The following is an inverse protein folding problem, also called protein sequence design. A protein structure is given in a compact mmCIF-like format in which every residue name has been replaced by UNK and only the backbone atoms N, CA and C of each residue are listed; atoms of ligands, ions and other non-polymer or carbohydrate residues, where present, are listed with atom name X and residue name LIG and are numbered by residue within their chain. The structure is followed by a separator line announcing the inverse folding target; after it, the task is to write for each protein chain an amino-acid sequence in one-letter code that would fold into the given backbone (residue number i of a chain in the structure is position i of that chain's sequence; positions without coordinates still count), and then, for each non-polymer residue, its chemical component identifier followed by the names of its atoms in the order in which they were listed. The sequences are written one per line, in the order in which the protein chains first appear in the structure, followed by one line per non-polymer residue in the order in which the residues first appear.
data_IF_490246338487
#
_entry.id   IF_490246338487
#
_cell.length_a   1.000
_cell.length_b   1.000
_cell.length_c   1.000
_cell.angle_alpha   90.00
_cell.angle_beta   90.00
_cell.angle_gamma   90.00
#
_symmetry.space_group_name_H-M   'P 1'
#
loop_
_entity.id
_entity.type
_entity.pdbx_description
1 polymer ?
#
# COMPACT_ATOMS: atom_id res chain seq x y z
N UNK A 1 -37.84 18.65 -2.78
CA UNK A 1 -36.89 18.43 -2.92
C UNK A 1 -36.29 17.12 -1.97
N UNK A 2 -35.73 15.84 -2.14
CA UNK A 2 -35.39 14.34 -1.57
C UNK A 2 -34.31 15.01 -0.64
N UNK A 3 -33.89 15.20 0.43
CA UNK A 3 -33.23 15.16 1.15
C UNK A 3 -32.22 14.25 1.13
N UNK A 4 -31.02 14.09 0.13
CA UNK A 4 -29.85 13.21 0.31
C UNK A 4 -29.36 12.44 2.05
N UNK A 5 -30.35 11.61 2.42
CA UNK A 5 -29.96 10.98 3.56
C UNK A 5 -28.69 11.33 3.70
N UNK A 6 -27.65 11.81 4.64
CA UNK A 6 -26.31 11.75 4.88
C UNK A 6 -26.28 10.51 5.80
N UNK A 7 -25.25 9.41 4.99
CA UNK A 7 -25.60 7.97 5.71
C UNK A 7 -23.90 8.09 6.57
N UNK A 8 -24.03 8.39 7.73
CA UNK A 8 -22.43 8.24 8.68
C UNK A 8 -22.13 6.85 7.53
N UNK A 9 -20.95 6.72 7.79
CA UNK A 9 -20.02 5.83 7.29
C UNK A 9 -19.92 4.78 8.31
N UNK A 10 -20.22 3.71 7.87
CA UNK A 10 -20.26 2.43 8.99
C UNK A 10 -19.23 2.89 9.69
N UNK A 11 -19.86 2.74 11.32
CA UNK A 11 -18.93 2.78 12.27
C UNK A 11 -17.60 1.38 12.78
N UNK A 12 -16.65 1.58 12.21
CA UNK A 12 -15.61 0.33 12.60
C UNK A 12 -16.04 -0.01 14.23
N UNK A 13 -16.40 -1.20 13.84
CA UNK A 13 -16.47 -1.59 15.18
C UNK A 13 -15.35 -1.65 16.19
N UNK A 14 -15.22 -1.13 17.28
CA UNK A 14 -14.47 -0.92 18.09
C UNK A 14 -14.84 -2.16 19.02
N UNK A 15 -13.14 -3.01 18.84
CA UNK A 15 -13.45 -4.67 19.14
C UNK A 15 -12.14 -4.53 20.23
N UNK A 16 -12.84 -5.66 21.30
CA UNK A 16 -12.40 -5.73 22.34
C UNK A 16 -10.67 -6.96 21.81
N UNK A 17 -9.76 -6.45 21.76
CA UNK A 17 -8.70 -7.06 21.56
C UNK A 17 -8.23 -8.32 22.37
N UNK A 18 -9.17 -8.28 23.33
CA UNK A 18 -8.63 -9.94 24.29
C UNK A 18 -9.45 -11.01 23.85
N UNK A 19 -10.40 -10.51 22.83
CA UNK A 19 -11.67 -11.64 22.38
C UNK A 19 -10.31 -12.28 21.26
N UNK A 20 -11.23 -13.77 20.56
CA UNK A 20 -10.47 -14.44 19.98
C UNK A 20 -10.25 -13.69 18.18
N UNK A 21 -12.09 -13.06 18.05
CA UNK A 21 -12.08 -12.23 16.75
C UNK A 21 -11.40 -11.23 16.99
N UNK A 22 -11.23 -10.43 17.91
CA UNK A 22 -10.59 -9.00 18.05
C UNK A 22 -9.02 -9.21 17.24
N UNK A 23 -8.47 -10.30 17.81
CA UNK A 23 -7.25 -10.82 17.41
C UNK A 23 -6.98 -11.12 16.29
N UNK A 24 -8.00 -11.95 15.48
CA UNK A 24 -7.88 -11.75 14.24
C UNK A 24 -7.94 -10.90 13.18
N UNK A 25 -8.88 -9.86 14.03
CA UNK A 25 -8.80 -8.66 13.06
C UNK A 25 -7.79 -7.62 12.67
N UNK A 26 -7.42 -7.84 13.94
CA UNK A 26 -5.64 -7.28 13.75
C UNK A 26 -4.85 -8.03 13.23
N UNK A 27 -4.69 -9.11 13.59
CA UNK A 27 -3.59 -9.67 12.49
C UNK A 27 -4.38 -9.49 11.12
N UNK A 28 -5.03 -9.70 10.50
CA UNK A 28 -5.62 -9.40 9.45
C UNK A 28 -5.20 -8.06 9.25
N UNK A 29 -5.60 -6.93 9.48
CA UNK A 29 -5.13 -6.14 9.74
C UNK A 29 -3.55 -5.29 9.31
N UNK A 30 -3.06 -6.10 10.08
CA UNK A 30 -1.98 -6.16 10.31
C UNK A 30 -1.22 -6.86 9.08
N UNK A 31 -1.44 -8.20 8.30
CA UNK A 31 -1.04 -8.77 7.37
C UNK A 31 -1.46 -7.99 5.53
N UNK A 32 -2.38 -6.99 5.79
CA UNK A 32 -3.00 -6.34 4.93
C UNK A 32 -2.33 -4.99 4.93
N UNK A 33 -1.40 -4.35 5.86
CA UNK A 33 -1.02 -3.26 6.26
C UNK A 33 0.44 -3.71 5.42
N UNK A 34 1.17 -4.87 5.32
CA UNK A 34 2.17 -5.78 5.15
C UNK A 34 2.47 -5.82 3.93
N UNK A 35 0.93 -6.26 2.92
CA UNK A 35 1.27 -6.06 1.57
C UNK A 35 0.74 -4.83 1.28
N UNK A 36 0.09 -3.81 1.26
CA UNK A 36 0.34 -2.29 0.78
C UNK A 36 1.30 -1.80 0.65
N UNK A 37 2.00 -2.09 1.88
CA UNK A 37 3.94 -1.30 1.97
C UNK A 37 4.42 -1.93 1.21
N UNK A 38 4.52 -3.57 0.70
CA UNK A 38 5.55 -4.15 -0.13
C UNK A 38 4.76 -3.63 -1.27
N UNK A 39 3.53 -3.92 -1.68
CA UNK A 39 3.17 -2.81 -3.01
C UNK A 39 3.37 -1.58 -3.59
N UNK A 40 3.47 -0.89 -2.53
CA UNK A 40 4.05 0.64 -2.30
C UNK A 40 5.53 0.49 -2.87
N UNK A 41 6.38 -0.15 -2.33
CA UNK A 41 7.63 -0.26 -3.46
C UNK A 41 7.35 -0.67 -4.42
N UNK A 42 7.05 -2.04 -4.88
CA UNK A 42 6.95 -2.67 -6.28
C UNK A 42 6.14 -1.63 -7.32
N UNK A 43 5.20 -0.60 -6.97
CA UNK A 43 4.82 0.07 -7.35
C UNK A 43 5.62 1.28 -8.14
N UNK A 44 6.43 1.60 -7.12
CA UNK A 44 7.47 3.04 -7.39
C UNK A 44 9.01 2.29 -8.21
N UNK A 45 9.21 1.03 -8.11
CA UNK A 45 10.38 0.16 -8.66
C UNK A 45 10.11 0.52 -10.48
N UNK A 46 9.49 0.69 -11.12
CA UNK A 46 9.08 0.81 -12.45
C UNK A 46 9.83 1.42 -12.81
N UNK A 47 9.86 3.15 -11.86
CA UNK A 47 10.25 4.35 -12.26
C UNK A 47 11.76 4.72 -12.22
N UNK A 48 12.39 3.80 -11.62
CA UNK A 48 13.47 3.81 -11.55
C UNK A 48 14.31 1.99 -12.99
N UNK A 49 13.90 1.32 -12.89
CA UNK A 49 13.65 0.16 -13.39
C UNK A 49 14.06 0.12 -14.95
N UNK A 50 12.90 0.72 -15.15
CA UNK A 50 12.28 1.03 -16.87
C UNK A 50 13.87 1.88 -17.26
N UNK A 51 14.11 2.69 -16.91
CA UNK A 51 15.18 3.69 -16.84
C UNK A 51 16.68 2.82 -17.03
N UNK A 52 16.87 1.81 -15.87
CA UNK A 52 17.93 0.97 -16.22
C UNK A 52 18.21 0.49 -17.14
N UNK A 53 16.73 -0.52 -17.98
CA UNK A 53 16.24 -1.36 -18.91
C UNK A 53 16.49 -0.56 -20.40
N UNK A 54 17.18 0.49 -20.27
CA UNK A 54 16.76 1.17 -21.68
C UNK A 54 15.19 1.19 -22.08
N UNK A 55 13.93 1.09 -21.21
CA UNK A 55 13.01 1.26 -21.44
C UNK A 55 12.88 2.80 -22.07
N UNK A 56 11.62 2.73 -22.88
CA UNK A 56 10.78 3.62 -24.05
C UNK A 56 9.74 4.55 -22.54
N UNK A 57 9.82 4.03 -21.22
CA UNK A 57 8.34 4.73 -20.65
C UNK A 57 7.06 4.06 -20.80
N UNK A 58 6.85 3.30 -21.62
CA UNK A 58 5.74 2.66 -21.86
C UNK A 58 5.24 2.07 -20.36
N UNK A 59 3.75 2.41 -20.42
CA UNK A 59 2.68 2.10 -19.41
C UNK A 59 2.79 -0.03 -19.62
N UNK A 60 3.16 -0.54 -20.24
CA UNK A 60 3.06 -2.07 -20.50
C UNK A 60 4.51 -2.18 -19.76
N UNK A 61 5.45 -1.62 -19.84
CA UNK A 61 6.95 -1.83 -19.43
C UNK A 61 6.95 -1.27 -17.69
N UNK A 62 6.10 -0.49 -17.30
CA UNK A 62 5.72 -0.22 -16.07
C UNK A 62 4.88 -1.22 -15.52
N UNK A 63 4.29 -1.87 -16.26
CA UNK A 63 2.90 -3.18 -15.28
C UNK A 63 3.87 -4.38 -15.39
N UNK A 64 4.96 -4.40 -16.52
CA UNK A 64 5.57 -5.77 -16.03
C UNK A 64 6.35 -5.98 -15.26
N UNK A 65 6.80 -4.31 -14.94
CA UNK A 65 8.14 -4.82 -13.94
C UNK A 65 6.98 -4.79 -12.30
N UNK A 66 5.94 -4.27 -12.53
CA UNK A 66 5.06 -4.50 -11.06
C UNK A 66 4.92 -6.05 -11.16
N UNK A 67 4.65 -7.01 -12.20
CA UNK A 67 3.64 -8.67 -12.11
C UNK A 67 4.87 -9.58 -11.80
N UNK A 68 6.62 -8.93 -12.08
CA UNK A 68 7.54 -9.64 -11.88
C UNK A 68 7.79 -9.19 -10.22
N UNK A 69 7.58 -8.60 -10.00
CA UNK A 69 7.81 -8.18 -8.38
C UNK A 69 6.84 -7.81 -7.45
N UNK A 70 5.62 -8.75 -7.56
CA UNK A 70 4.53 -8.66 -7.06
C UNK A 70 4.53 -9.42 -5.39
N UNK A 71 3.78 -8.97 -4.74
CA UNK A 71 4.30 -9.67 -3.48
C UNK A 71 3.32 -10.58 -2.91
N UNK A 72 3.47 -11.80 -3.43
CA UNK A 72 2.67 -13.18 -3.56
C UNK A 72 2.59 -13.30 -2.04
N UNK A 73 3.95 -13.59 -1.35
CA UNK A 73 3.95 -14.39 -0.37
C UNK A 73 3.29 -12.96 0.91
N UNK A 74 3.44 -11.97 0.36
CA UNK A 74 2.56 -11.41 1.33
C UNK A 74 0.89 -11.61 1.51
N UNK A 75 0.65 -11.25 0.02
CA UNK A 75 -0.68 -11.82 -0.59
C UNK A 75 -1.56 -12.69 0.54
N UNK A 76 -0.85 -13.81 0.10
CA UNK A 76 -1.04 -15.12 0.88
C UNK A 76 -1.43 -15.62 2.11
N UNK A 77 -0.84 -14.33 2.91
CA UNK A 77 -0.88 -13.69 4.11
C UNK A 77 -2.35 -12.92 4.39
N UNK A 78 -2.63 -12.45 3.59
CA UNK A 78 -4.26 -11.28 3.80
C UNK A 78 -5.07 -12.47 3.48
N UNK A 79 -6.74 -11.63 4.30
CA UNK A 79 -7.77 -12.44 4.51
C UNK A 79 -8.46 -12.76 3.20
N UNK A 80 -8.71 -14.06 3.14
CA UNK A 80 -9.50 -14.78 1.76
C UNK A 80 -10.13 -13.27 1.01
N UNK A 81 -11.16 -12.93 1.10
CA UNK A 81 -11.56 -11.88 0.25
C UNK A 81 -10.52 -10.66 0.08
N UNK A 82 -9.94 -10.22 0.54
CA UNK A 82 -8.62 -9.33 0.44
C UNK A 82 -7.77 -10.12 -0.75
N UNK A 83 -7.75 -11.49 -0.51
CA UNK A 83 -7.01 -11.76 -1.64
C UNK A 83 -7.66 -12.27 -3.07
N UNK A 84 -8.96 -12.78 -3.53
CA UNK A 84 -9.47 -12.41 -4.59
C UNK A 84 -9.55 -11.89 -4.82
N UNK A 85 -9.85 -10.12 -4.46
CA UNK A 85 -10.24 -9.22 -4.93
C UNK A 85 -8.76 -8.91 -5.53
N UNK A 86 -7.83 -8.54 -5.06
CA UNK A 86 -6.42 -8.26 -5.37
C UNK A 86 -5.81 -9.36 -6.64
N UNK A 87 -6.21 -10.66 -6.62
CA UNK A 87 -5.89 -11.95 -7.73
C UNK A 87 -6.79 -11.17 -8.69
N UNK A 88 -7.99 -10.91 -8.64
CA UNK A 88 -9.16 -10.09 -9.99
C UNK A 88 -8.11 -9.29 -10.50
N UNK A 89 -7.82 -8.06 -9.80
CA UNK A 89 -7.13 -6.42 -10.35
C UNK A 89 -5.84 -7.38 -10.40
N UNK A 90 -4.92 -7.71 -10.39
CA UNK A 90 -3.53 -8.53 -10.90
C UNK A 90 -4.03 -9.03 -12.49
N UNK A 91 -4.71 -9.55 -12.37
CA UNK A 91 -5.14 -10.67 -14.01
C UNK A 91 -5.67 -9.77 -14.44
N UNK A 92 -6.34 -8.17 -14.28
CA UNK A 92 -6.73 -7.23 -15.67
C UNK A 92 -5.55 -6.27 -16.13
N UNK A 93 -4.18 -6.06 -14.97
CA UNK A 93 -2.97 -5.87 -15.37
C UNK A 93 -2.61 -6.86 -16.93
N UNK A 94 -2.61 -8.23 -16.70
CA UNK A 94 -2.50 -9.20 -17.41
C UNK A 94 -2.90 -9.28 -18.66
N UNK A 95 -4.29 -9.00 -18.57
CA UNK A 95 -5.50 -8.78 -19.93
C UNK A 95 -4.55 -7.39 -20.69
N UNK A 96 -4.29 -6.36 -20.00
CA UNK A 96 -3.78 -5.34 -20.16
C UNK A 96 -2.61 -5.37 -21.04
N UNK A 97 -1.48 -6.33 -20.33
CA UNK A 97 -0.11 -6.74 -21.41
C UNK A 97 -0.53 -7.43 -22.59
N UNK A 98 -1.63 -8.29 -22.44
CA UNK A 98 -1.79 -9.15 -23.62
C UNK A 98 -3.01 -8.76 -25.01
N UNK A 99 -3.32 -6.99 -24.47
CA UNK A 99 -3.95 -6.58 -25.31
C UNK A 99 -5.35 -6.80 -25.38
N UNK A 100 -5.93 -7.19 -24.36
CA UNK A 100 -7.14 -8.23 -24.28
C UNK A 100 -7.98 -6.71 -24.04
N UNK A 101 -7.25 -5.62 -22.76
CA UNK A 101 -8.08 -4.64 -22.12
C UNK A 101 -7.25 -3.64 -22.65
N UNK A 102 -7.52 -2.38 -23.07
CA UNK A 102 -7.27 -0.87 -23.37
C UNK A 102 -7.25 -0.16 -22.46
N UNK A 103 -8.01 -0.05 -20.83
CA UNK A 103 -8.22 0.85 -20.01
C UNK A 103 -8.38 0.05 -18.90
N UNK A 104 -6.55 0.38 -17.96
CA UNK A 104 -6.96 -0.43 -16.76
C UNK A 104 -6.66 0.95 -15.68
N UNK A 105 -7.39 1.05 -14.86
CA UNK A 105 -7.16 1.84 -13.94
C UNK A 105 -5.93 1.02 -13.11
N UNK A 106 -5.34 1.74 -12.48
CA UNK A 106 -4.28 0.82 -11.45
C UNK A 106 -5.36 0.49 -10.50
N UNK A 107 -4.99 -0.82 -9.84
CA UNK A 107 -5.73 -0.45 -8.55
C UNK A 107 -5.54 0.06 -7.40
N UNK A 108 -6.32 0.45 -6.46
CA UNK A 108 -5.65 1.07 -4.83
C UNK A 108 -6.56 2.23 -4.76
N UNK A 109 -6.06 3.80 -4.77
CA UNK A 109 -6.17 4.97 -4.83
C UNK A 109 -7.73 5.67 -5.04
N UNK A 110 -8.08 4.84 -6.94
CA UNK A 110 -8.97 5.33 -7.30
C UNK A 110 -10.51 3.88 -7.34
N UNK A 111 -9.86 3.05 -6.75
CA UNK A 111 -10.43 1.57 -6.95
C UNK A 111 -11.46 1.68 -5.85
N UNK A 112 -13.12 1.55 -6.07
CA UNK A 112 -14.00 1.55 -5.23
C UNK A 112 -13.99 -0.02 -4.66
N UNK A 113 -13.62 -0.75 -5.14
CA UNK A 113 -13.83 -2.30 -4.44
C UNK A 113 -12.74 -2.35 -3.38
N UNK A 114 -11.29 -2.25 -3.94
CA UNK A 114 -10.36 -2.00 -2.76
C UNK A 114 -10.57 -1.24 -1.60
N UNK A 115 -11.03 -0.12 -2.07
CA UNK A 115 -11.29 1.19 -1.21
C UNK A 115 -12.63 0.51 -0.45
N UNK A 116 -13.57 0.26 -0.47
CA UNK A 116 -14.66 -0.89 -0.02
C UNK A 116 -14.14 -1.84 1.35
N UNK A 117 -13.42 -2.73 0.72
CA UNK A 117 -12.93 -3.73 1.22
C UNK A 117 -11.57 -3.35 2.52
N UNK A 118 -10.71 -1.94 1.76
CA UNK A 118 -9.90 -1.36 3.32
C UNK A 118 -10.99 -1.10 4.55
N UNK A 119 -11.67 -0.07 3.61
CA UNK A 119 -13.17 0.25 4.88
C UNK A 119 -13.44 -0.60 5.83
N UNK A 120 -13.83 -1.50 5.24
CA UNK A 120 -14.43 -3.24 6.04
C UNK A 120 -13.64 -3.01 7.04
N UNK A 121 -12.15 -3.27 6.40
CA UNK A 121 -10.77 -3.69 7.49
C UNK A 121 -10.76 -2.70 8.30
N UNK A 122 -11.35 -1.73 8.61
CA UNK A 122 -10.68 -0.12 8.95
C UNK A 122 -9.54 0.13 9.09
N UNK A 123 -8.89 0.07 7.76
CA UNK A 123 -7.50 0.94 7.11
C UNK A 123 -7.91 1.91 6.15
N UNK A 124 -9.01 2.60 6.59
CA UNK A 124 -9.70 3.59 5.27
C UNK A 124 -8.34 4.84 5.23
N UNK A 125 -7.94 5.56 4.36
CA UNK A 125 -6.93 6.30 4.13
C UNK A 125 -5.20 5.48 4.52
N UNK A 126 -5.24 4.93 4.88
CA UNK A 126 -3.63 3.96 5.24
C UNK A 126 -2.88 3.66 4.44
N UNK A 127 -3.65 4.03 2.56
CA UNK A 127 -2.50 3.94 1.83
C UNK A 127 -1.88 4.84 1.70
N UNK A 128 -2.08 6.06 2.05
CA UNK A 128 -1.53 7.33 1.81
C UNK A 128 -0.34 7.58 3.18
N UNK A 129 -0.88 7.09 4.28
CA UNK A 129 -0.23 6.78 5.48
C UNK A 129 1.16 5.88 5.06
N UNK A 130 1.18 4.77 4.20
CA UNK A 130 2.00 3.63 4.37
C UNK A 130 2.97 3.88 3.14
N UNK A 131 2.25 4.70 2.26
CA UNK A 131 3.50 5.91 0.99
C UNK A 131 4.15 6.90 1.52
N UNK A 132 3.59 7.40 2.92
CA UNK A 132 4.59 8.72 3.49
C UNK A 132 5.51 7.84 4.13
N UNK A 133 5.14 7.06 4.80
CA UNK A 133 6.11 5.81 5.87
C UNK A 133 7.41 5.15 4.46
N UNK A 134 6.56 4.23 3.71
CA UNK A 134 7.45 3.64 2.62
C UNK A 134 8.70 4.85 2.51
N UNK A 135 8.36 5.77 2.27
CA UNK A 135 9.19 6.74 1.19
C UNK A 135 9.92 7.79 3.00
N UNK A 136 9.80 7.55 3.64
CA UNK A 136 10.75 8.10 4.80
C UNK A 136 11.52 6.77 4.99
N UNK A 137 11.44 6.01 4.72
CA UNK A 137 12.14 4.56 4.80
C UNK A 137 13.57 4.61 3.69
N UNK A 138 12.67 5.10 2.31
CA UNK A 138 13.51 4.58 1.56
C UNK A 138 14.53 6.10 1.13
N UNK A 139 14.21 7.14 2.10
CA UNK A 139 15.02 8.13 2.36
C UNK A 139 15.88 8.39 1.06
N UNK A 140 15.04 8.36 -0.17
CA UNK A 140 15.99 9.40 -1.49
C UNK A 140 16.28 10.48 -1.38
N UNK A 141 17.61 10.75 -1.93
CA UNK A 141 18.20 11.91 -2.36
C UNK A 141 17.50 12.20 -3.73
N UNK A 142 17.99 13.24 -4.23
CA UNK A 142 17.50 13.93 -5.62
C UNK A 142 18.85 13.52 -6.50
N UNK A 143 20.55 13.32 -5.42
CA UNK A 143 21.84 13.09 -6.14
C UNK A 143 21.71 11.56 -6.26
N UNK A 144 20.49 10.57 -6.06
CA UNK A 144 20.66 9.32 -6.10
C UNK A 144 20.59 9.06 -7.25
N UNK A 145 21.22 7.95 -7.61
CA UNK A 145 21.11 7.10 -9.14
C UNK A 145 20.21 6.12 -8.83
N UNK A 146 19.40 5.94 -10.42
CA UNK A 146 18.18 5.06 -10.39
C UNK A 146 18.59 3.42 -10.54
N UNK A 147 19.98 3.28 -10.17
CA UNK A 147 20.34 1.84 -9.78
C UNK A 147 20.53 1.81 -8.34
N UNK A 148 20.37 2.71 -7.81
CA UNK A 148 20.93 2.69 -6.21
C UNK A 148 18.94 2.70 -5.52
N UNK A 149 18.36 3.53 -6.13
CA UNK A 149 16.91 3.76 -5.80
C UNK A 149 16.30 2.13 -5.95
N UNK A 150 16.45 1.21 -7.31
CA UNK A 150 15.84 0.41 -7.58
C UNK A 150 16.10 -0.46 -6.97
N UNK A 151 17.87 -0.77 -6.34
CA UNK A 151 18.26 -2.15 -5.22
C UNK A 151 17.81 -1.72 -3.88
N UNK A 152 17.98 -0.11 -3.36
CA UNK A 152 17.07 -0.08 -2.43
C UNK A 152 15.53 -0.56 -1.81
N UNK A 153 14.59 -0.34 -3.41
CA UNK A 153 13.35 -0.82 -3.34
C UNK A 153 13.78 -2.12 -2.77
N UNK A 154 13.98 -2.87 -3.26
CA UNK A 154 14.61 -4.00 -2.97
C UNK A 154 14.46 -4.98 -2.09
N UNK A 155 16.12 -4.15 -1.41
CA UNK A 155 16.29 -4.96 0.02
C UNK A 155 15.23 -4.29 0.66
N UNK A 156 14.73 -3.24 0.60
CA UNK A 156 13.57 -2.95 1.93
C UNK A 156 12.53 -4.04 1.72
N UNK A 157 11.92 -4.74 0.41
CA UNK A 157 11.03 -5.18 0.44
C UNK A 157 11.48 -6.90 0.74
N UNK A 158 12.58 -7.19 0.77
CA UNK A 158 13.36 -8.46 1.25
C UNK A 158 13.56 -8.19 2.51
N UNK A 159 13.63 -6.90 3.16
CA UNK A 159 13.77 -6.85 4.65
C UNK A 159 12.60 -6.98 5.55
N UNK A 160 11.50 -6.58 4.79
CA UNK A 160 10.05 -6.84 5.06
C UNK A 160 9.68 -8.39 4.82
N UNK A 161 9.73 -8.68 4.00
CA UNK A 161 9.50 -10.49 3.59
C UNK A 161 10.55 -11.18 4.66
N UNK A 162 11.53 -11.02 5.21
CA UNK A 162 12.12 -11.53 5.98
C UNK A 162 11.61 -11.04 7.78
N UNK A 163 10.58 -10.42 7.75
CA UNK A 163 10.37 -9.50 8.97
C UNK A 163 11.04 -8.88 9.86
N UNK A 164 12.67 -7.93 9.37
CA UNK A 164 13.36 -7.50 9.99
C UNK A 164 12.14 -6.21 9.74
N UNK A 165 11.57 -5.86 9.03
CA UNK A 165 10.79 -4.38 8.80
C UNK A 165 9.53 -4.84 9.24
N UNK A 166 9.19 -4.13 9.84
CA UNK A 166 7.36 -4.52 10.62
C UNK A 166 6.73 -2.99 10.21
N UNK A 167 5.74 -3.26 9.15
CA UNK A 167 5.10 -1.76 9.33
C UNK A 167 4.00 -1.62 10.32
N UNK A 168 4.36 -0.11 11.29
CA UNK A 168 3.11 0.34 12.29
C UNK A 168 2.13 0.02 12.57
N UNK A 169 1.85 -0.08 13.74
CA UNK A 169 0.29 -0.04 13.71
C UNK A 169 -0.67 1.54 13.39
N UNK A 170 0.26 2.70 14.02
CA UNK A 170 0.04 3.65 14.13
C UNK A 170 0.86 4.60 13.58
N UNK A 171 0.57 4.56 12.08
CA UNK A 171 1.31 6.02 10.84
C UNK A 171 0.91 6.69 10.48
N UNK A 172 1.44 7.89 11.41
CA UNK A 172 1.27 9.08 11.59
C UNK A 172 1.17 9.92 12.32
N UNK A 173 0.53 9.23 13.79
CA UNK A 173 0.43 9.16 14.94
C UNK A 173 1.17 10.14 15.93
N UNK A 174 2.76 9.99 15.70
CA UNK A 174 3.50 10.49 15.74
C UNK A 174 3.89 11.94 15.53
N UNK A 175 3.64 12.45 14.88
CA UNK A 175 3.49 13.94 13.76
C UNK A 175 2.37 14.70 14.62
N UNK A 176 1.46 14.75 15.63
CA UNK A 176 0.83 15.56 16.11
C UNK A 176 0.81 15.84 17.79
N UNK A 177 2.10 15.03 17.91
CA UNK A 177 2.48 15.60 19.72
C UNK A 177 3.84 16.35 19.93
N UNK A 178 4.37 16.97 18.87
CA UNK A 178 5.79 17.58 18.96
C UNK A 178 5.27 19.44 19.05
N UNK A 179 4.50 20.10 18.93
CA UNK A 179 4.25 21.45 18.79
C UNK A 179 3.92 21.61 20.20
N UNK A 180 4.76 21.46 20.80
CA UNK A 180 5.12 22.30 22.74
C UNK A 180 5.39 23.38 22.45
N UNK A 181 4.06 24.07 23.41
CA UNK A 181 3.77 25.48 23.31
C UNK A 181 6.01 25.72 23.76
N UNK A 182 5.87 26.99 23.02
CA UNK A 182 7.00 28.08 23.37
C UNK A 182 6.41 29.25 24.42
N UNK A 183 6.54 28.59 25.93
CA UNK A 183 6.20 29.86 26.86
C UNK A 183 7.35 30.55 26.23
N UNK A 184 6.96 31.69 25.65
CA UNK A 184 7.64 32.96 25.56
C UNK A 184 7.86 33.84 27.71
N UNK A 185 7.97 33.70 28.60
CA UNK A 185 8.54 34.73 29.31
C UNK A 185 9.82 34.81 29.96
N UNK A 186 9.88 35.99 30.11
CA UNK A 186 11.01 36.70 30.27
C UNK A 186 12.09 37.17 29.31
#
# INVERSE_FOLDING_TARGET
MAAAQDIAPPAVPDLNRDTEEGRVRERNRKEIRSFLAQLCLVRNLPSFEVIIRGGNGLATEFYQVILEEFPENALKRCPADFQELVVVKKSKIQEFLDGLEKNIVWPYMADEEVAALLFKYGLKDEEERIARWVTSRLGFRKSDTPAFKARRIRELKEEMEAGKVVVPENIGEAEEMEDGEVMEDV
#
